data_IF_961941747959
#
_entry.id   IF_961941747959
#
_cell.length_a   1.000
_cell.length_b   1.000
_cell.length_c   1.000
_cell.angle_alpha   90.00
_cell.angle_beta   90.00
_cell.angle_gamma   90.00
#
_symmetry.space_group_name_H-M   'P 1'
#
loop_
_entity.id
_entity.type
_entity.pdbx_description
1 polymer ?
#
# COMPACT_ATOMS: atom_id res chain seq x y z
N UNK A 1 -27.00 11.05 -5.32
CA UNK A 1 -28.13 9.73 -4.41
C UNK A 1 -26.54 9.31 -3.99
N UNK A 2 -26.35 9.61 -2.28
CA UNK A 2 -25.65 8.89 -1.46
C UNK A 2 -25.75 7.61 -1.57
N UNK A 3 -25.05 6.48 -2.25
CA UNK A 3 -25.19 4.97 -2.30
C UNK A 3 -25.02 4.92 -0.89
N UNK A 4 -26.17 3.69 -0.62
CA UNK A 4 -25.66 3.09 1.00
C UNK A 4 -24.72 2.27 1.25
N UNK A 5 -23.91 2.83 2.63
CA UNK A 5 -22.50 2.42 3.00
C UNK A 5 -23.00 0.79 2.86
N UNK A 6 -21.79 0.28 1.77
CA UNK A 6 -21.85 -0.95 1.82
C UNK A 6 -20.39 -1.33 2.35
N UNK A 7 -20.26 -2.89 2.54
CA UNK A 7 -19.37 -3.45 3.41
C UNK A 7 -18.37 -3.68 2.35
N UNK A 8 -17.10 -3.03 1.97
CA UNK A 8 -16.64 -3.49 1.17
C UNK A 8 -15.37 -4.72 1.11
N UNK A 9 -15.11 -5.23 -0.13
CA UNK A 9 -14.51 -6.97 -0.25
C UNK A 9 -12.65 -6.21 -0.95
N UNK A 10 -12.15 -6.58 0.31
CA UNK A 10 -10.67 -6.74 0.25
C UNK A 10 -10.46 -8.34 -0.46
N UNK A 11 -9.39 -7.98 -1.87
CA UNK A 11 -8.82 -9.00 -1.97
C UNK A 11 -7.47 -9.05 -1.43
N UNK A 12 -7.49 -10.07 -0.42
CA UNK A 12 -5.89 -9.88 0.54
C UNK A 12 -4.89 -11.02 0.01
N UNK A 13 -4.12 -11.28 -0.38
CA UNK A 13 -2.79 -11.79 -0.74
C UNK A 13 -1.66 -11.90 0.56
N UNK A 14 -1.70 -12.99 0.62
CA UNK A 14 -0.36 -13.72 1.16
C UNK A 14 0.54 -13.67 0.66
N UNK A 15 1.81 -12.72 1.47
CA UNK A 15 3.27 -12.23 0.92
C UNK A 15 3.76 -13.59 0.93
N UNK A 16 5.42 -12.62 1.49
CA UNK A 16 6.34 -13.62 1.54
C UNK A 16 5.82 -15.21 2.92
N UNK A 17 5.96 -16.24 2.50
CA UNK A 17 5.99 -17.48 3.10
C UNK A 17 6.56 -17.63 4.11
N UNK A 18 8.07 -17.40 3.99
CA UNK A 18 9.49 -17.40 4.76
C UNK A 18 9.25 -16.16 5.94
N UNK A 19 8.31 -15.23 5.80
CA UNK A 19 8.49 -13.90 6.73
C UNK A 19 6.98 -14.31 7.60
N UNK A 20 6.64 -13.20 8.36
CA UNK A 20 5.90 -13.13 9.40
C UNK A 20 4.04 -12.82 8.20
N UNK A 21 4.07 -13.15 7.19
CA UNK A 21 2.86 -12.53 6.73
C UNK A 21 1.82 -13.84 6.88
N UNK A 22 2.05 -14.36 7.34
CA UNK A 22 1.08 -15.89 7.75
C UNK A 22 0.51 -16.09 9.06
N UNK A 23 1.93 -15.67 10.17
CA UNK A 23 1.29 -14.77 11.79
C UNK A 23 0.40 -13.70 11.57
N UNK A 24 0.82 -12.93 10.67
CA UNK A 24 -0.08 -11.71 10.90
C UNK A 24 -1.68 -11.82 10.59
N UNK A 25 -1.98 -12.34 9.12
CA UNK A 25 -2.85 -12.82 8.76
C UNK A 25 -3.66 -13.73 9.86
N UNK A 26 -3.07 -14.81 10.71
CA UNK A 26 -3.96 -15.80 11.31
C UNK A 26 -4.66 -14.76 12.42
N UNK A 27 -3.60 -13.64 12.64
CA UNK A 27 -4.61 -12.41 13.88
C UNK A 27 -5.22 -11.83 13.95
N UNK A 28 -4.92 -11.45 12.11
CA UNK A 28 -6.38 -9.87 11.83
C UNK A 28 -7.74 -11.18 11.38
N UNK A 29 -7.43 -12.15 10.54
CA UNK A 29 -8.74 -12.87 10.42
C UNK A 29 -9.53 -12.63 11.80
N UNK A 30 -9.02 -12.82 12.97
CA UNK A 30 -9.68 -12.98 14.29
C UNK A 30 -10.08 -11.60 15.08
N UNK A 31 -9.25 -10.30 14.02
CA UNK A 31 -9.98 -9.00 14.51
C UNK A 31 -11.38 -8.54 14.10
N UNK A 32 -11.94 -8.16 15.52
CA UNK A 32 -13.68 -7.77 15.13
C UNK A 32 -13.50 -6.57 14.34
N UNK A 33 -12.82 -5.49 14.63
CA UNK A 33 -12.98 -4.32 13.69
C UNK A 33 -12.68 -4.82 12.28
N UNK A 34 -11.94 -5.30 11.70
CA UNK A 34 -11.62 -5.70 10.88
C UNK A 34 -12.80 -6.41 9.82
N UNK A 35 -13.23 -7.51 10.62
CA UNK A 35 -14.46 -8.35 10.38
C UNK A 35 -16.00 -7.59 10.09
N UNK A 36 -15.74 -6.49 10.95
CA UNK A 36 -16.97 -5.66 10.77
C UNK A 36 -16.93 -4.53 10.25
N UNK A 37 -15.42 -3.79 9.72
CA UNK A 37 -15.22 -2.99 8.48
C UNK A 37 -15.48 -3.96 6.90
N UNK A 38 -15.08 -4.95 6.91
CA UNK A 38 -14.92 -5.72 5.50
C UNK A 38 -15.33 -6.80 5.14
N UNK A 39 -15.47 -7.85 4.14
CA UNK A 39 -15.12 -8.58 3.73
C UNK A 39 -14.13 -8.93 2.88
N UNK A 40 -13.18 -9.85 3.21
CA UNK A 40 -11.95 -10.42 2.94
C UNK A 40 -11.70 -11.57 2.19
N UNK A 41 -11.59 -11.45 0.77
CA UNK A 41 -11.24 -12.70 -0.25
C UNK A 41 -9.71 -13.25 -0.15
N UNK A 42 -9.11 -13.86 1.43
CA UNK A 42 -7.83 -14.17 1.54
C UNK A 42 -6.98 -15.19 0.32
N UNK A 43 -5.83 -14.96 -0.23
CA UNK A 43 -5.63 -15.47 -1.48
C UNK A 43 -4.26 -16.07 -1.20
N UNK A 44 -3.63 -17.31 -0.96
CA UNK A 44 -2.73 -18.62 -0.28
C UNK A 44 -3.41 -19.87 -0.75
N UNK A 45 -1.76 -20.35 0.33
CA UNK A 45 -1.98 -21.80 0.72
C UNK A 45 -2.60 -22.03 2.16
N UNK A 46 -4.04 -23.03 2.26
CA UNK A 46 -3.98 -23.05 3.48
C UNK A 46 -2.99 -24.10 4.65
N UNK A 47 -1.89 -24.43 4.12
CA UNK A 47 -0.78 -25.00 4.61
C UNK A 47 0.01 -23.99 5.32
N UNK A 48 -0.09 -22.91 4.24
CA UNK A 48 1.14 -21.72 5.14
C UNK A 48 0.77 -21.09 6.25
N UNK A 49 -0.90 -20.32 5.41
CA UNK A 49 -1.95 -20.09 6.84
C UNK A 49 -1.73 -20.88 8.25
N UNK A 50 -2.38 -22.63 8.05
CA UNK A 50 -1.96 -22.95 9.50
C UNK A 50 -0.88 -23.23 10.10
N UNK A 51 0.33 -23.09 9.35
CA UNK A 51 1.34 -23.15 9.83
C UNK A 51 1.69 -21.55 10.77
N UNK A 52 1.34 -20.64 9.58
CA UNK A 52 1.13 -19.41 10.66
C UNK A 52 0.53 -19.05 11.95
N UNK A 53 -0.75 -19.68 11.84
CA UNK A 53 -1.63 -19.46 13.20
C UNK A 53 -1.03 -20.35 14.02
N UNK A 54 -0.49 -21.26 13.92
CA UNK A 54 0.02 -22.39 14.64
C UNK A 54 1.53 -21.27 15.63
N UNK A 55 2.11 -20.75 14.87
CA UNK A 55 3.06 -19.91 15.27
C UNK A 55 2.58 -18.38 16.38
N UNK A 56 1.30 -18.61 15.97
CA UNK A 56 1.30 -16.83 16.14
C UNK A 56 -0.13 -17.61 17.67
N UNK A 57 -0.59 -19.07 18.07
CA UNK A 57 -1.26 -19.51 18.84
C UNK A 57 -2.39 -18.78 18.57
N UNK A 58 -3.05 -19.33 17.38
CA UNK A 58 -4.02 -18.66 16.91
C UNK A 58 -4.81 -19.88 16.11
N UNK A 59 -6.44 -19.71 16.31
CA UNK A 59 -7.32 -20.90 16.23
C UNK A 59 -7.50 -20.13 14.38
N UNK A 60 -7.72 -20.97 13.36
CA UNK A 60 -8.53 -20.11 11.79
C UNK A 60 -9.97 -21.00 11.70
N UNK A 61 -10.55 -19.69 11.76
CA UNK A 61 -12.44 -20.11 11.30
C UNK A 61 -12.93 -19.46 10.49
N UNK A 62 -12.56 -20.08 9.16
CA UNK A 62 -12.70 -18.95 8.26
C UNK A 62 -13.23 -20.29 6.93
N UNK A 63 -14.47 -20.43 6.04
CA UNK A 63 -14.48 -20.75 5.17
C UNK A 63 -13.44 -21.21 3.89
N UNK A 64 -13.25 -22.14 3.65
CA UNK A 64 -12.37 -22.51 2.67
C UNK A 64 -12.93 -23.07 1.22
N UNK A 65 -12.25 -22.51 -0.20
CA UNK A 65 -12.79 -22.52 -1.49
C UNK A 65 -11.94 -23.02 -2.17
N UNK A 66 -11.93 -23.96 -3.24
CA UNK A 66 -10.79 -23.98 -4.34
C UNK A 66 -10.93 -22.84 -5.47
N UNK A 67 -10.13 -22.57 -5.96
CA UNK A 67 -9.93 -21.20 -6.88
C UNK A 67 -11.35 -21.69 -8.30
N UNK A 68 -11.39 -22.91 -8.34
CA UNK A 68 -13.03 -22.98 -9.43
C UNK A 68 -14.10 -22.60 -8.80
N UNK A 69 -14.42 -22.08 -7.55
CA UNK A 69 -15.92 -22.38 -6.77
C UNK A 69 -15.93 -20.69 -6.68
N UNK A 70 -17.21 -20.19 -7.20
CA UNK A 70 -17.84 -18.75 -7.41
C UNK A 70 -17.71 -18.14 -5.53
N UNK A 71 -16.94 -17.20 -5.91
CA UNK A 71 -16.61 -16.41 -4.87
C UNK A 71 -18.00 -15.83 -3.88
N UNK A 72 -18.16 -15.98 -2.32
CA UNK A 72 -19.59 -16.25 -1.34
C UNK A 72 -19.30 -14.77 -1.41
N UNK A 73 -20.73 -14.29 -0.62
CA UNK A 73 -21.25 -13.22 -0.06
C UNK A 73 -19.95 -12.72 1.16
N UNK A 74 -19.33 -13.59 2.00
CA UNK A 74 -18.77 -13.32 2.83
C UNK A 74 -17.28 -13.37 3.28
N UNK A 75 -16.42 -13.39 4.40
CA UNK A 75 -14.93 -13.60 3.81
C UNK A 75 -14.79 -15.01 3.73
N UNK A 76 -13.81 -15.30 3.44
CA UNK A 76 -13.28 -16.58 2.50
C UNK A 76 -11.94 -16.71 2.29
N UNK A 77 -11.16 -17.74 2.42
CA UNK A 77 -10.34 -18.22 2.32
C UNK A 77 -10.34 -19.48 0.67
N UNK A 78 -9.24 -18.80 -0.05
CA UNK A 78 -9.13 -19.25 -1.89
C UNK A 78 -8.11 -20.06 -1.58
N UNK A 79 -7.63 -21.57 -1.46
CA UNK A 79 -6.60 -22.35 -1.26
C UNK A 79 -6.25 -22.20 -2.28
N UNK A 80 -4.92 -22.00 -3.32
CA UNK A 80 -4.78 -22.24 -4.40
C UNK A 80 -3.58 -23.55 -4.32
N UNK A 81 -3.43 -24.16 -2.94
CA UNK A 81 -2.79 -25.57 -3.13
C UNK A 81 -1.18 -25.62 -3.71
N UNK A 82 -0.70 -24.62 -3.72
CA UNK A 82 0.57 -24.40 -4.62
C UNK A 82 2.02 -23.94 -3.86
N UNK A 83 1.91 -24.03 -2.45
CA UNK A 83 3.70 -23.80 -1.70
C UNK A 83 3.51 -25.15 -0.96
N UNK A 84 4.26 -26.17 -0.92
CA UNK A 84 4.41 -26.49 0.55
C UNK A 84 5.34 -25.92 1.82
N UNK A 85 4.94 -26.04 2.74
CA UNK A 85 5.41 -25.00 3.41
C UNK A 85 6.77 -25.47 3.94
N UNK A 86 7.16 -26.88 3.72
CA UNK A 86 8.43 -27.39 3.89
C UNK A 86 9.56 -26.41 2.63
N UNK A 87 9.04 -26.38 1.44
CA UNK A 87 9.68 -25.65 0.31
C UNK A 87 10.26 -24.12 0.97
N UNK A 88 9.39 -23.62 1.87
CA UNK A 88 9.47 -22.30 1.96
C UNK A 88 10.19 -22.42 3.55
N UNK A 89 10.92 -22.06 4.21
CA UNK A 89 11.45 -22.58 5.47
C UNK A 89 11.72 -20.92 5.85
N UNK A 90 11.15 -20.58 7.11
CA UNK A 90 11.40 -19.23 7.85
C UNK A 90 12.30 -18.88 7.82
N UNK A 91 12.43 -17.71 7.38
CA UNK A 91 14.06 -16.72 7.77
C UNK A 91 14.56 -16.61 6.61
N UNK A 92 14.19 -17.21 4.99
CA UNK A 92 14.67 -17.42 3.83
C UNK A 92 14.44 -16.85 2.87
N UNK A 93 15.63 -16.54 1.97
CA UNK A 93 15.17 -15.91 0.48
C UNK A 93 15.12 -16.65 -0.59
N UNK A 94 14.03 -17.54 -0.55
CA UNK A 94 13.79 -18.77 -1.36
C UNK A 94 13.05 -18.22 -2.98
N UNK A 95 13.03 -18.96 -4.41
CA UNK A 95 12.30 -19.09 -5.47
C UNK A 95 10.91 -19.45 -4.65
N UNK A 96 10.76 -20.69 -4.26
CA UNK A 96 9.23 -20.53 -3.99
C UNK A 96 8.56 -19.79 -3.45
N UNK A 97 9.13 -19.37 -2.04
CA UNK A 97 8.05 -18.83 -1.47
C UNK A 97 8.07 -16.92 -2.47
N UNK A 98 9.18 -16.20 -3.02
CA UNK A 98 8.99 -15.81 -4.19
C UNK A 98 7.68 -15.59 -5.26
N UNK A 99 7.60 -17.06 -6.35
CA UNK A 99 6.46 -17.38 -6.90
C UNK A 99 4.99 -17.51 -6.13
N UNK A 100 5.34 -17.86 -4.56
CA UNK A 100 4.00 -17.96 -4.24
C UNK A 100 3.45 -16.28 -3.76
N UNK A 101 4.27 -15.34 -3.52
CA UNK A 101 3.56 -14.01 -3.51
C UNK A 101 3.59 -13.66 -4.40
N UNK A 102 4.15 -13.44 -5.53
CA UNK A 102 3.94 -13.15 -6.92
C UNK A 102 2.29 -13.60 -7.43
N UNK A 103 2.14 -14.99 -7.61
CA UNK A 103 0.82 -15.17 -7.50
C UNK A 103 -0.40 -14.96 -7.23
N UNK A 104 -0.17 -14.85 -5.49
CA UNK A 104 -1.30 -13.80 -4.78
C UNK A 104 -1.70 -12.63 -5.18
N UNK A 105 -0.30 -12.11 -5.41
CA UNK A 105 -0.22 -10.91 -5.52
C UNK A 105 -1.08 -10.18 -6.64
N UNK A 106 -0.73 -10.96 -7.98
CA UNK A 106 -1.34 -10.68 -9.16
C UNK A 106 -2.65 -11.40 -9.34
N UNK A 107 -3.45 -12.25 -8.42
CA UNK A 107 -4.46 -12.52 -8.28
C UNK A 107 -5.72 -11.40 -7.58
N UNK A 108 -4.88 -11.42 -6.50
CA UNK A 108 -5.63 -10.00 -6.12
C UNK A 108 -5.92 -8.71 -6.35
N UNK A 109 -5.12 -8.38 -6.98
CA UNK A 109 -4.68 -7.66 -8.77
C UNK A 109 -5.94 -7.38 -9.61
N UNK A 110 -5.95 -9.11 -10.31
CA UNK A 110 -7.22 -8.87 -11.36
C UNK A 110 -8.53 -9.31 -10.42
N UNK A 111 -8.46 -10.06 -9.42
CA UNK A 111 -9.60 -9.93 -8.92
C UNK A 111 -10.69 -8.73 -8.49
N UNK A 112 -9.60 -7.47 -8.02
CA UNK A 112 -9.97 -6.01 -7.92
C UNK A 112 -10.29 -5.55 -9.33
N UNK A 113 -9.15 -5.74 -10.39
CA UNK A 113 -9.54 -5.75 -11.62
C UNK A 113 -11.51 -5.96 -12.04
N UNK A 114 -11.10 -7.04 -12.01
CA UNK A 114 -12.49 -7.31 -12.72
C UNK A 114 -13.89 -7.25 -11.60
N UNK A 115 -13.97 -6.16 -10.38
CA UNK A 115 -14.80 -5.72 -9.88
C UNK A 115 -15.03 -6.74 -8.55
N UNK A 116 -14.43 -7.97 -8.69
CA UNK A 116 -14.99 -8.66 -7.45
C UNK A 116 -14.42 -8.34 -5.90
N UNK A 117 -13.21 -7.39 -6.11
CA UNK A 117 -12.79 -6.72 -4.58
C UNK A 117 -12.98 -5.43 -5.03
N UNK A 118 -13.09 -4.29 -4.38
CA UNK A 118 -12.99 -3.07 -3.70
C UNK A 118 -12.02 -2.25 -3.53
N UNK A 119 -11.04 -3.18 -2.97
CA UNK A 119 -9.82 -2.86 -2.14
C UNK A 119 -8.54 -4.10 -2.52
N UNK A 120 -7.30 -3.83 -2.65
CA UNK A 120 -6.23 -5.02 -2.47
C UNK A 120 -5.53 -4.39 -1.29
N UNK A 121 -5.21 -5.48 -0.39
CA UNK A 121 -4.04 -5.70 0.79
C UNK A 121 -3.40 -7.00 0.60
N UNK A 122 -2.01 -6.63 0.93
CA UNK A 122 -1.16 -8.06 1.22
C UNK A 122 -0.24 -8.01 1.99
N UNK A 123 0.21 -9.02 2.99
CA UNK A 123 1.01 -8.99 4.07
C UNK A 123 2.41 -8.89 3.08
N UNK A 124 3.93 -8.55 3.73
CA UNK A 124 4.66 -8.41 3.61
C UNK A 124 5.55 -9.14 2.69
N UNK A 125 6.15 -8.07 1.50
CA UNK A 125 7.02 -9.31 0.51
C UNK A 125 8.18 -9.09 0.48
N UNK A 126 8.93 -10.07 0.34
CA UNK A 126 10.30 -10.18 0.15
C UNK A 126 10.94 -10.03 -1.29
N UNK A 127 11.87 -9.00 -1.22
CA UNK A 127 11.95 -8.29 -2.90
C UNK A 127 13.06 -9.16 -3.55
N UNK A 128 13.43 -9.67 -2.60
CA UNK A 128 14.69 -10.63 -3.29
C UNK A 128 14.62 -11.94 -3.54
N UNK A 129 13.40 -12.63 -3.47
CA UNK A 129 12.77 -13.44 -3.48
C UNK A 129 11.93 -13.42 -4.86
N UNK A 130 11.08 -12.11 -4.77
CA UNK A 130 10.06 -12.12 -5.70
C UNK A 130 11.29 -11.94 -7.20
N UNK A 131 12.49 -11.19 -6.96
CA UNK A 131 13.27 -10.98 -8.13
C UNK A 131 13.85 -12.66 -8.36
N UNK A 132 13.74 -13.94 -7.46
CA UNK A 132 14.46 -15.03 -7.39
C UNK A 132 12.83 -15.23 -8.84
N UNK A 133 12.03 -15.21 -8.57
CA UNK A 133 11.02 -15.76 -9.46
C UNK A 133 10.48 -14.39 -10.47
N UNK A 134 10.26 -13.38 -10.98
CA UNK A 134 10.61 -12.43 -11.77
C UNK A 134 11.69 -11.60 -11.54
N UNK A 135 12.45 -12.42 -12.68
CA UNK A 135 13.80 -11.10 -12.71
C UNK A 135 14.23 -9.79 -12.86
N UNK A 136 12.43 -9.40 -13.73
CA UNK A 136 12.82 -7.66 -13.99
C UNK A 136 11.64 -7.18 -12.77
N UNK A 137 10.94 -7.55 -11.69
CA UNK A 137 10.74 -7.27 -10.25
C UNK A 137 11.65 -5.87 -10.15
N UNK A 138 10.96 -4.73 -9.75
CA UNK A 138 11.84 -3.47 -9.13
C UNK A 138 10.82 -3.29 -7.74
N UNK A 139 9.70 -3.05 -8.20
CA UNK A 139 8.95 -2.75 -6.94
C UNK A 139 7.22 -3.12 -6.87
N UNK A 140 6.62 -3.08 -5.79
CA UNK A 140 4.86 -3.52 -6.51
C UNK A 140 4.29 -2.60 -7.19
N UNK A 141 4.74 -1.71 -7.16
CA UNK A 141 3.95 -0.34 -8.11
C UNK A 141 4.30 -1.12 -9.36
N UNK A 142 5.56 -0.95 -9.89
CA UNK A 142 5.74 -1.53 -11.45
C UNK A 142 5.49 -2.98 -11.58
N UNK A 143 5.03 -3.72 -10.66
CA UNK A 143 4.24 -5.06 -10.51
C UNK A 143 3.19 -5.07 -11.22
N UNK A 144 2.67 -4.23 -10.14
CA UNK A 144 1.09 -3.69 -10.40
C UNK A 144 0.66 -3.05 -11.79
N UNK A 145 1.36 -1.98 -12.24
CA UNK A 145 1.33 -1.94 -13.45
C UNK A 145 1.51 -2.46 -14.78
N UNK A 146 2.66 -3.24 -14.25
CA UNK A 146 2.30 -4.81 -15.53
C UNK A 146 1.33 -5.86 -15.26
N UNK A 147 0.90 -6.01 -14.56
CA UNK A 147 -0.17 -6.88 -14.26
C UNK A 147 -1.99 -6.35 -14.65
N UNK A 148 -1.77 -4.84 -14.04
CA UNK A 148 -2.75 -4.68 -14.74
C UNK A 148 -3.02 -3.63 -16.07
N UNK A 149 -1.51 -3.70 -17.07
CA UNK A 149 -1.43 -3.29 -18.24
C UNK A 149 -1.90 -0.69 -17.68
N UNK A 150 -1.11 -1.06 -16.36
CA UNK A 150 -1.71 0.71 -16.40
C UNK A 150 -0.67 1.25 -16.69
N UNK A 151 -0.98 2.24 -17.51
CA UNK A 151 -0.28 3.69 -18.40
C UNK A 151 -0.34 4.61 -17.30
N UNK A 152 -0.73 4.69 -16.37
CA UNK A 152 -0.95 5.99 -15.76
C UNK A 152 0.48 6.15 -14.81
N UNK A 153 0.03 7.45 -13.74
CA UNK A 153 1.48 7.53 -12.62
C UNK A 153 0.27 7.05 -11.85
N UNK A 154 1.68 6.37 -11.23
CA UNK A 154 1.30 5.85 -9.52
C UNK A 154 2.30 5.94 -8.36
N UNK A 155 2.06 6.25 -7.27
CA UNK A 155 3.26 6.55 -6.12
C UNK A 155 2.98 5.76 -5.02
N UNK A 156 3.93 5.98 -4.14
CA UNK A 156 3.67 5.33 -2.70
C UNK A 156 3.40 6.48 -1.42
N UNK A 157 2.18 6.27 -0.86
CA UNK A 157 2.52 7.20 0.52
C UNK A 157 2.84 6.16 1.53
N UNK A 158 3.04 6.93 2.23
CA UNK A 158 3.43 6.58 4.10
C UNK A 158 2.13 6.92 4.57
N UNK A 159 1.64 6.37 5.48
CA UNK A 159 0.28 6.46 6.15
C UNK A 159 0.45 6.41 7.71
N UNK A 160 0.60 7.51 8.90
CA UNK A 160 0.11 7.43 9.92
C UNK A 160 -1.23 8.01 10.14
N UNK A 161 -1.71 7.52 11.43
CA UNK A 161 -3.15 8.15 11.45
C UNK A 161 -3.08 9.73 11.47
N UNK A 162 -3.82 10.25 10.49
CA UNK A 162 -4.36 11.78 10.61
C UNK A 162 -2.63 12.13 9.85
N UNK A 163 -1.72 11.39 9.51
CA UNK A 163 -0.65 11.88 8.71
C UNK A 163 -0.25 11.17 7.74
N UNK A 164 -0.13 11.49 6.58
CA UNK A 164 0.32 11.30 4.84
C UNK A 164 1.97 11.90 4.28
N UNK A 165 2.58 10.75 4.11
CA UNK A 165 3.80 11.59 3.46
C UNK A 165 3.65 11.15 2.20
N UNK A 166 3.69 11.89 0.99
CA UNK A 166 4.01 11.60 -0.16
C UNK A 166 5.13 12.35 -0.66
N UNK A 167 5.46 12.07 -1.93
CA UNK A 167 7.36 12.49 -2.12
C UNK A 167 7.50 12.73 -3.50
N UNK A 168 8.62 13.26 -4.08
CA UNK A 168 8.47 14.03 -5.37
C UNK A 168 9.48 12.75 -6.08
N UNK A 169 10.70 12.62 -5.08
CA UNK A 169 11.42 11.77 -5.58
C UNK A 169 11.80 10.57 -4.53
N UNK A 170 11.65 8.87 -5.19
CA UNK A 170 11.52 8.14 -4.31
C UNK A 170 13.44 6.85 -4.60
N UNK A 171 13.66 6.48 -5.20
CA UNK A 171 14.48 5.28 -4.96
C UNK A 171 15.97 5.57 -5.77
N UNK A 172 16.07 7.02 -5.38
CA UNK A 172 17.51 7.92 -6.55
C UNK A 172 18.38 7.84 -5.34
N UNK A 173 19.61 8.35 -6.19
CA UNK A 173 20.87 8.35 -5.14
C UNK A 173 20.24 9.96 -4.96
N UNK A 174 20.97 10.51 -3.65
CA UNK A 174 20.54 11.90 -3.18
C UNK A 174 21.38 12.74 -4.21
N UNK A 175 22.21 12.10 -5.12
CA UNK A 175 23.80 13.38 -5.58
C UNK A 175 22.57 13.87 -6.79
N UNK A 176 21.44 12.96 -7.08
CA UNK A 176 20.36 13.37 -8.26
C UNK A 176 19.19 13.66 -8.38
N UNK A 177 18.95 13.92 -6.55
CA UNK A 177 17.53 14.69 -6.48
C UNK A 177 17.07 15.90 -7.01
N UNK A 178 18.27 16.97 -6.55
CA UNK A 178 18.23 17.79 -6.80
C UNK A 178 17.42 18.35 -9.00
N UNK A 179 18.11 17.80 -9.23
CA UNK A 179 17.86 17.79 -11.07
C UNK A 179 16.20 16.91 -11.14
N UNK A 180 16.29 15.95 -10.72
CA UNK A 180 14.33 15.28 -10.61
C UNK A 180 13.83 16.72 -9.74
N UNK A 181 13.63 17.54 -9.31
CA UNK A 181 12.82 18.21 -8.75
C UNK A 181 12.36 19.01 -9.57
N UNK A 182 10.96 18.96 -10.37
CA UNK A 182 10.89 19.73 -11.23
C UNK A 182 9.40 20.43 -11.16
N UNK A 183 8.85 21.38 -11.38
CA UNK A 183 7.84 22.17 -11.22
C UNK A 183 6.77 21.41 -12.09
N UNK A 184 6.33 20.19 -12.89
CA UNK A 184 5.32 19.81 -13.41
C UNK A 184 5.61 18.37 -12.19
N UNK A 185 6.54 17.66 -11.73
CA UNK A 185 6.46 16.99 -10.92
C UNK A 185 5.96 17.07 -9.38
N UNK A 186 6.15 18.12 -8.83
CA UNK A 186 5.95 19.21 -7.77
C UNK A 186 4.45 18.95 -7.97
N UNK A 187 3.69 19.42 -9.01
CA UNK A 187 2.16 19.70 -9.23
C UNK A 187 1.31 18.34 -9.67
N UNK A 188 2.21 17.45 -10.24
CA UNK A 188 1.37 16.16 -10.44
C UNK A 188 1.31 15.26 -8.85
N UNK A 189 2.25 15.06 -8.70
CA UNK A 189 2.33 14.47 -7.03
C UNK A 189 1.92 15.51 -6.24
N UNK A 190 1.35 17.08 -5.87
CA UNK A 190 0.45 17.30 -5.40
C UNK A 190 -1.04 17.02 -5.56
N UNK A 191 -1.48 16.86 -6.93
CA UNK A 191 -2.88 16.27 -7.56
C UNK A 191 -2.92 14.97 -7.14
N UNK A 192 -1.91 14.06 -7.23
CA UNK A 192 -2.12 12.61 -6.67
C UNK A 192 -2.99 12.35 -5.37
N UNK A 193 -1.43 13.33 -4.46
CA UNK A 193 -1.83 13.56 -2.79
C UNK A 193 -3.28 14.28 -2.49
N UNK A 194 -3.34 15.19 -3.02
CA UNK A 194 -5.23 15.46 -2.98
C UNK A 194 -6.51 14.70 -3.56
N UNK A 195 -6.04 14.03 -4.59
CA UNK A 195 -6.94 13.19 -5.16
C UNK A 195 -7.18 11.80 -4.24
N UNK A 196 -6.08 11.16 -3.67
CA UNK A 196 -5.45 10.04 -2.40
C UNK A 196 -6.03 10.28 -1.18
N UNK A 197 -6.00 11.28 -0.72
CA UNK A 197 -6.67 11.93 0.51
C UNK A 197 -8.05 12.02 0.62
N UNK A 198 -8.68 12.83 -0.66
CA UNK A 198 -10.20 12.72 -1.09
C UNK A 198 -10.61 11.05 -1.25
N UNK A 199 -10.39 10.65 -1.86
CA UNK A 199 -10.49 8.87 -1.86
C UNK A 199 -10.07 8.18 -0.16
N UNK A 200 -9.56 8.90 0.58
CA UNK A 200 -9.26 8.26 1.83
C UNK A 200 -11.01 9.11 2.86
N UNK A 201 -11.27 9.61 2.67
CA UNK A 201 -12.76 10.57 3.33
C UNK A 201 -12.35 11.74 3.89
N UNK A 202 -11.13 12.47 3.43
CA UNK A 202 -11.07 14.52 3.74
C UNK A 202 -11.78 14.99 2.90
N UNK A 203 -12.64 15.46 2.72
CA UNK A 203 -13.49 16.30 1.86
C UNK A 203 -12.72 17.54 1.22
N UNK A 204 -11.08 17.95 2.37
CA UNK A 204 -10.78 19.14 2.34
C UNK A 204 -9.53 19.43 2.62
N UNK A 205 -8.74 18.13 1.89
CA UNK A 205 -6.97 17.75 2.82
C UNK A 205 -6.32 19.37 2.43
N UNK A 206 -5.32 19.57 3.86
CA UNK A 206 -4.50 20.29 3.54
C UNK A 206 -2.91 19.61 3.32
N UNK A 207 -2.74 20.23 2.30
CA UNK A 207 -0.45 19.98 1.99
C UNK A 207 0.22 20.65 2.20
N UNK A 208 1.21 20.57 3.36
CA UNK A 208 2.29 20.87 3.23
C UNK A 208 3.38 20.52 2.11
N UNK A 209 4.01 21.62 1.38
CA UNK A 209 5.07 21.55 0.76
C UNK A 209 6.71 21.64 1.23
N UNK A 210 7.14 20.72 1.84
CA UNK A 210 8.53 20.89 2.27
C UNK A 210 9.51 21.41 1.31
N UNK A 211 10.27 22.35 1.91
CA UNK A 211 11.57 22.73 1.11
C UNK A 211 12.72 21.52 0.65
N UNK A 212 13.58 21.33 -0.57
CA UNK A 212 14.47 20.78 -0.66
C UNK A 212 15.72 21.35 0.55
N UNK A 213 15.93 22.63 0.40
CA UNK A 213 17.45 23.00 1.15
C UNK A 213 17.13 23.74 2.75
N UNK A 214 18.43 23.12 3.60
CA UNK A 214 18.30 23.49 4.56
C UNK A 214 17.39 25.40 4.76
N UNK A 215 16.27 25.65 6.16
CA UNK A 215 15.33 26.29 6.02
C UNK A 215 14.55 26.93 4.98
N UNK A 216 14.85 26.20 4.22
CA UNK A 216 13.27 26.10 3.10
C UNK A 216 14.29 27.46 2.38
N UNK A 217 15.88 27.06 1.77
CA UNK A 217 16.88 27.86 1.25
C UNK A 217 17.24 29.13 1.52
N UNK A 218 16.37 29.65 2.82
CA UNK A 218 16.66 30.72 3.43
C UNK A 218 17.14 32.06 2.69
N UNK A 219 15.91 32.15 1.73
CA UNK A 219 16.00 33.56 0.83
C UNK A 219 16.57 33.48 -0.29
N UNK A 220 17.17 32.42 -0.61
CA UNK A 220 18.25 31.82 -1.51
C UNK A 220 19.92 31.37 -1.22
N UNK A 221 19.92 32.03 0.10
CA UNK A 221 21.75 31.60 0.55
C UNK A 221 21.93 29.98 1.20
N UNK A 222 20.78 29.07 0.77
CA UNK A 222 21.24 27.75 0.90
C UNK A 222 20.77 27.16 -0.52
N UNK A 223 20.63 27.84 -1.70
CA UNK A 223 20.10 27.19 -2.53
C UNK A 223 18.90 27.95 -3.26
N UNK A 224 18.47 27.79 -4.45
CA UNK A 224 17.59 28.27 -4.93
C UNK A 224 16.39 27.62 -5.71
N UNK A 225 16.18 26.12 -5.03
CA UNK A 225 15.07 25.23 -5.91
C UNK A 225 13.51 25.92 -4.86
N UNK A 226 13.78 26.62 -4.12
CA UNK A 226 12.29 27.03 -3.33
C UNK A 226 11.78 28.14 -3.96
N UNK A 227 12.80 29.18 -4.19
CA UNK A 227 12.10 30.43 -5.03
C UNK A 227 12.07 30.02 -6.82
N UNK A 228 12.75 29.12 -7.58
CA UNK A 228 13.07 28.98 -9.06
C UNK A 228 11.66 28.03 -9.36
N UNK A 229 11.40 26.72 -8.52
CA UNK A 229 11.16 25.64 -8.63
C UNK A 229 9.65 25.17 -7.72
N UNK A 230 9.98 25.36 -6.39
CA UNK A 230 8.65 24.69 -5.54
C UNK A 230 7.86 25.75 -5.41
N UNK A 231 8.31 27.09 -4.72
CA UNK A 231 7.15 27.76 -4.84
C UNK A 231 6.55 28.43 -5.65
N UNK A 232 6.91 28.07 -6.86
CA UNK A 232 6.13 28.40 -8.73
C UNK A 232 5.04 26.93 -8.40
N UNK A 233 5.59 25.99 -8.12
CA UNK A 233 4.72 24.81 -7.98
C UNK A 233 4.07 24.71 -7.14
N UNK A 234 3.80 25.58 -6.36
CA UNK A 234 2.83 25.63 -5.06
C UNK A 234 1.81 26.02 -5.08
N UNK A 235 2.32 27.40 -6.33
CA UNK A 235 1.39 28.71 -6.49
C UNK A 235 0.43 28.04 -7.77
N UNK A 236 0.55 27.09 -8.85
CA UNK A 236 0.29 26.63 -9.08
C UNK A 236 -0.49 25.47 -9.10
N UNK A 237 -0.44 24.80 -7.98
CA UNK A 237 -1.34 23.79 -6.87
C UNK A 237 -2.48 24.81 -6.55
N UNK A 238 -2.46 25.86 -6.12
CA UNK A 238 -3.21 26.35 -5.48
C UNK A 238 -4.32 27.07 -6.57
N UNK A 239 -3.81 27.24 -7.51
CA UNK A 239 -4.63 27.93 -8.84
C UNK A 239 -5.72 26.88 -9.47
N UNK A 240 -4.86 25.57 -9.24
CA UNK A 240 -5.69 24.41 -9.55
C UNK A 240 -6.42 23.90 -8.52
N UNK A 241 -7.00 25.08 -7.23
CA UNK A 241 -7.49 24.31 -6.12
C UNK A 241 -7.18 23.58 -5.33
N UNK A 242 -5.81 22.86 -5.09
CA UNK A 242 -5.72 22.25 -4.14
C UNK A 242 -5.07 22.60 -2.92
N UNK A 243 -5.15 22.86 -2.02
CA UNK A 243 -5.36 23.34 -0.93
C UNK A 243 -3.65 23.09 -0.16
N UNK A 244 -2.90 23.47 -0.76
CA UNK A 244 -1.63 23.53 -0.40
C UNK A 244 -0.73 24.16 0.01
N UNK A 245 0.24 24.62 1.05
CA UNK A 245 0.89 25.93 1.30
C UNK A 245 2.88 25.07 1.45
N UNK A 246 3.27 26.44 1.70
CA UNK A 246 4.92 25.74 1.52
C UNK A 246 5.70 26.96 0.25
N UNK A 247 6.90 26.79 0.27
CA UNK A 247 7.55 25.60 0.97
C UNK A 247 7.87 25.57 2.24
N UNK A 248 7.96 24.81 2.76
CA UNK A 248 8.33 24.95 4.83
C UNK A 248 9.72 24.25 4.88
N UNK A 249 10.60 24.32 5.71
CA UNK A 249 11.28 23.84 6.46
C UNK A 249 11.31 22.52 6.56
N UNK A 250 11.99 21.73 6.36
CA UNK A 250 11.88 20.31 6.34
C UNK A 250 11.93 19.16 8.23
N UNK A 251 12.94 20.27 8.44
CA UNK A 251 12.81 19.72 9.87
C UNK A 251 12.31 19.97 10.94
N UNK A 252 10.94 21.06 10.44
CA UNK A 252 10.27 21.68 11.38
C UNK A 252 8.52 21.00 10.58
N UNK A 253 8.60 21.33 9.05
CA UNK A 253 6.99 20.74 8.95
C UNK A 253 6.28 20.14 9.44
N UNK A 254 7.11 18.73 9.98
CA UNK A 254 5.99 17.42 10.38
C UNK A 254 5.65 17.39 11.74
N UNK A 255 6.21 18.48 12.53
CA UNK A 255 6.02 18.93 14.11
C UNK A 255 4.68 19.92 13.35
N UNK A 256 4.66 20.86 12.83
CA UNK A 256 3.16 21.38 12.27
C UNK A 256 2.01 20.33 11.65
N UNK A 257 2.52 19.53 11.14
CA UNK A 257 1.42 18.49 10.51
C UNK A 257 0.80 17.54 11.31
N UNK A 258 2.20 16.97 12.96
CA UNK A 258 1.61 16.20 13.69
C UNK A 258 0.69 16.87 14.46
N UNK A 259 0.39 18.04 14.31
CA UNK A 259 -0.30 19.21 15.44
C UNK A 259 -1.33 19.22 14.71
N UNK A 260 -2.09 18.42 13.48
CA UNK A 260 -3.17 18.89 12.56
C UNK A 260 -3.41 20.16 11.92
N UNK A 261 -2.12 20.64 11.49
CA UNK A 261 -2.52 21.83 10.78
C UNK A 261 -2.27 21.50 8.94
N UNK A 262 -1.89 20.25 8.91
CA UNK A 262 -1.81 20.08 7.76
C UNK A 262 -1.79 18.08 7.56
N UNK A 263 -2.73 17.65 6.82
CA UNK A 263 -3.12 16.27 6.71
C UNK A 263 -1.82 15.33 5.76
N UNK A 264 -1.36 16.06 5.04
CA UNK A 264 -0.21 15.50 4.24
C UNK A 264 1.31 16.13 3.84
N UNK A 265 2.56 16.03 3.80
CA UNK A 265 3.52 16.62 3.62
C UNK A 265 4.05 15.73 2.41
N UNK A 266 4.27 16.86 1.61
CA UNK A 266 4.68 16.32 -0.03
C UNK A 266 6.17 16.91 0.47
N UNK A 267 6.95 15.88 0.43
CA UNK A 267 8.99 15.92 0.71
C UNK A 267 9.30 15.73 -0.56
N UNK A 268 10.40 16.21 -0.72
CA UNK A 268 11.14 16.53 -2.03
C UNK A 268 11.99 15.01 -2.31
N UNK A 269 12.48 14.17 -1.31
CA UNK A 269 13.15 12.95 -1.45
C UNK A 269 12.80 11.56 -0.11
N UNK A 270 13.41 10.69 -0.42
CA UNK A 270 12.60 9.42 0.26
C UNK A 270 12.94 9.80 1.93
N UNK A 271 14.04 10.00 2.15
CA UNK A 271 14.93 9.87 3.59
C UNK A 271 14.12 11.27 4.47
N UNK A 272 13.60 12.16 3.50
CA UNK A 272 13.44 13.45 3.99
C UNK A 272 11.98 13.48 5.07
N UNK A 273 11.59 12.40 4.48
CA UNK A 273 9.84 12.17 5.05
C UNK A 273 10.28 10.59 5.71
N UNK A 274 10.60 9.60 5.27
CA UNK A 274 10.89 8.27 6.10
C UNK A 274 10.95 8.30 7.31
N UNK A 275 12.06 9.50 7.86
CA UNK A 275 12.71 9.48 9.06
C UNK A 275 11.55 9.73 9.99
N UNK A 276 10.89 10.96 9.66
CA UNK A 276 9.95 11.91 10.33
C UNK A 276 9.10 10.35 10.78
N UNK A 277 8.46 9.77 9.51
CA UNK A 277 6.85 8.90 9.91
C UNK A 277 7.22 7.29 10.48
N UNK A 278 8.56 7.24 10.08
CA UNK A 278 9.25 6.17 11.27
C UNK A 278 9.55 6.52 12.76
N UNK A 279 9.74 7.41 13.17
CA UNK A 279 10.54 7.85 14.35
C UNK A 279 8.83 8.29 15.39
N UNK A 280 7.76 8.79 14.43
CA UNK A 280 6.35 9.04 15.05
C UNK A 280 5.67 8.19 14.83
N UNK A 281 5.82 6.86 14.45
CA UNK A 281 4.80 5.55 14.52
C UNK A 281 4.96 4.79 13.59
N UNK A 282 6.62 3.79 13.55
CA UNK A 282 6.62 2.70 13.00
C UNK A 282 5.70 1.52 13.03
N UNK A 283 5.11 1.70 14.16
CA UNK A 283 4.67 0.18 14.46
C UNK A 283 3.01 0.28 14.19
N UNK A 284 2.55 1.22 13.48
CA UNK A 284 0.95 1.71 12.66
C UNK A 284 1.23 2.08 11.40
N UNK A 285 2.38 2.24 10.92
CA UNK A 285 2.68 2.47 9.32
C UNK A 285 2.36 1.75 8.05
N UNK A 286 1.45 2.55 7.23
CA UNK A 286 1.01 1.97 5.93
C UNK A 286 1.39 2.31 4.83
N UNK A 287 1.50 1.67 3.67
CA UNK A 287 1.85 1.85 2.54
C UNK A 287 0.66 1.88 1.77
N UNK A 288 0.46 2.86 1.24
CA UNK A 288 -0.76 2.94 -0.21
C UNK A 288 -0.03 3.00 -1.19
N UNK A 289 -0.11 2.24 -2.30
CA UNK A 289 -0.01 2.31 -3.91
C UNK A 289 -0.98 3.26 -4.64
N UNK A 290 -1.24 4.88 -4.53
CA UNK A 290 -2.06 5.57 -4.85
C UNK A 290 -2.15 5.78 -6.19
N UNK A 291 -2.73 6.54 -7.35
CA UNK A 291 -2.95 6.66 -8.68
C UNK A 291 -3.55 5.47 -9.23
N UNK A 292 -3.37 4.02 -8.59
CA UNK A 292 -3.86 2.86 -9.20
C UNK A 292 -6.09 3.00 -9.26
N UNK A 293 -6.57 2.06 -10.39
CA UNK A 293 -7.79 2.29 -10.02
C UNK A 293 -9.01 2.31 -8.97
N UNK A 294 -8.15 1.37 -8.02
CA UNK A 294 -8.11 0.72 -7.21
C UNK A 294 -7.38 1.20 -5.62
N UNK A 295 -7.40 1.22 -4.38
CA UNK A 295 -6.63 1.29 -3.16
C UNK A 295 -5.80 0.08 -3.32
N UNK A 296 -4.84 0.00 -3.06
CA UNK A 296 -4.03 -1.29 -2.70
C UNK A 296 -2.78 -0.89 -1.45
N UNK A 297 -3.03 -1.45 -0.18
CA UNK A 297 -2.42 -1.02 1.40
C UNK A 297 -1.66 -2.06 1.69
N UNK A 298 -0.18 -1.95 2.23
CA UNK A 298 0.16 -2.84 2.42
C UNK A 298 1.10 -2.33 4.47
N UNK A 299 1.43 -3.28 5.29
CA UNK A 299 1.58 -2.24 6.16
C UNK A 299 3.02 -1.83 5.55
N UNK A 300 3.80 -1.11 6.36
CA UNK A 300 4.84 -0.43 5.99
C UNK A 300 6.30 -1.02 6.41
N UNK A 301 6.03 -2.50 7.30
CA UNK A 301 7.42 -3.05 7.26
C UNK A 301 7.71 -4.16 6.43
N UNK A 302 8.44 -4.73 6.35
CA UNK A 302 9.04 -5.51 5.39
C UNK A 302 8.81 -7.07 6.43
N UNK A 303 9.10 -7.91 5.90
CA UNK A 303 9.03 -9.72 6.36
C UNK A 303 9.13 -10.42 7.28
N UNK A 304 10.72 -9.64 8.27
CA UNK A 304 10.91 -9.85 9.80
C UNK A 304 11.56 -10.99 9.96
N UNK A 305 12.20 -11.96 8.61
CA UNK A 305 12.80 -12.89 8.89
C UNK A 305 13.32 -13.42 10.03
N UNK A 306 14.10 -12.26 10.78
CA UNK A 306 13.97 -12.78 12.15
C UNK A 306 13.28 -13.31 13.32
N UNK A 307 12.19 -13.03 13.15
CA UNK A 307 11.47 -13.33 14.31
C UNK A 307 10.51 -14.71 13.37
N UNK A 308 10.57 -14.60 12.19
CA UNK A 308 9.15 -15.20 11.77
C UNK A 308 8.99 -16.87 12.13
N UNK A 309 7.92 -17.10 12.08
CA UNK A 309 7.72 -18.37 13.26
C UNK A 309 7.40 -18.13 14.95
N UNK A 310 7.88 -17.41 15.37
CA UNK A 310 8.20 -17.23 16.88
C UNK A 310 6.74 -16.96 17.33
N UNK A 311 6.14 -16.06 16.66
CA UNK A 311 4.22 -15.92 17.56
C UNK A 311 4.69 -14.23 17.56
N UNK A 312 5.94 -13.65 17.32
CA UNK A 312 5.95 -12.26 17.86
C UNK A 312 5.37 -11.18 17.24
N UNK A 313 4.96 -10.97 15.73
CA UNK A 313 4.82 -10.52 15.19
C UNK A 313 3.69 -9.48 15.53
N UNK A 314 3.85 -7.90 15.66
CA UNK A 314 2.75 -6.65 16.09
C UNK A 314 1.94 -6.58 14.64
N UNK A 315 0.76 -6.60 15.09
CA UNK A 315 -0.30 -6.56 13.97
C UNK A 315 -0.69 -5.13 13.54
N UNK A 316 -0.16 -4.30 14.18
CA UNK A 316 -0.67 -2.65 14.11
C UNK A 316 -0.44 -1.78 12.84
N UNK A 317 0.35 -2.33 12.24
CA UNK A 317 0.65 -1.78 10.93
C UNK A 317 -0.29 -2.87 9.90
N UNK A 318 -0.46 -3.86 9.79
CA UNK A 318 -1.60 -4.54 8.74
C UNK A 318 -2.78 -4.55 9.50
N UNK A 319 -3.33 -4.08 10.32
CA UNK A 319 -4.98 -3.51 11.04
C UNK A 319 -4.92 -2.39 10.39
N UNK A 320 -3.96 -1.78 10.68
CA UNK A 320 -4.48 0.18 10.09
C UNK A 320 -4.28 -0.11 8.26
N UNK A 321 -3.18 -1.21 7.77
CA UNK A 321 -3.22 -0.98 6.35
C UNK A 321 -4.68 -1.53 6.10
N UNK A 322 -5.54 -2.92 6.19
CA UNK A 322 -6.77 -3.51 6.07
C UNK A 322 -7.63 -2.24 6.61
N UNK A 323 -8.07 -2.06 7.63
CA UNK A 323 -8.98 -0.83 8.05
C UNK A 323 -8.78 0.63 6.96
N UNK A 324 -7.84 1.09 6.06
CA UNK A 324 -7.64 2.01 5.44
C UNK A 324 -8.01 1.40 3.88
N UNK A 325 -7.58 0.13 3.48
CA UNK A 325 -8.13 -0.51 2.73
C UNK A 325 -9.90 -0.31 2.28
N UNK A 326 -10.55 -0.94 3.99
CA UNK A 326 -12.05 -0.69 3.75
C UNK A 326 -12.31 0.47 3.40
N UNK A 327 -11.79 1.43 4.23
CA UNK A 327 -12.69 2.74 4.26
C UNK A 327 -12.62 3.59 2.46
N UNK A 328 -11.22 3.04 2.10
CA UNK A 328 -11.17 3.29 0.58
C UNK A 328 -11.90 3.17 -0.14
N UNK A 329 -12.07 1.44 -0.05
CA UNK A 329 -12.90 0.54 -0.90
C UNK A 329 -14.65 0.68 -0.71
N UNK A 330 -14.90 1.09 0.09
CA UNK A 330 -16.31 1.76 0.69
C UNK A 330 -16.58 3.02 -0.11
N UNK A 331 -15.86 4.03 -0.02
CA UNK A 331 -15.67 5.38 -0.96
C UNK A 331 -15.79 5.26 -2.49
N UNK A 332 -15.06 4.01 -3.19
CA UNK A 332 -14.93 4.19 -4.20
C UNK A 332 -15.74 3.79 -5.14
N UNK A 333 -16.17 4.25 -6.34
CA UNK A 333 -17.32 3.33 -7.24
C UNK A 333 -17.41 2.02 -7.19
N UNK A 334 -18.28 1.55 -7.18
CA UNK A 334 -18.34 0.17 -7.63
C UNK A 334 -18.01 -0.35 -8.84
N UNK A 335 -17.89 -1.09 -9.46
CA UNK A 335 -17.44 -1.97 -10.58
C UNK A 335 -18.19 -3.40 -10.05
N UNK A 336 -19.37 -4.03 -10.54
CA UNK A 336 -19.76 -4.99 -9.96
C UNK A 336 -18.97 -5.74 -11.55
N UNK A 337 -18.81 -7.25 -11.32
CA UNK A 337 -18.52 -7.94 -12.36
C UNK A 337 -20.10 -8.45 -13.01
N UNK A 338 -20.15 -8.61 -14.44
CA UNK A 338 -21.39 -9.02 -15.12
C UNK A 338 -21.57 -10.37 -15.01
N UNK A 339 -21.13 -11.55 -14.04
CA UNK A 339 -21.31 -12.75 -13.76
C UNK A 339 -20.42 -13.72 -12.51
N UNK A 340 -20.77 -14.44 -11.63
CA UNK A 340 -20.26 -14.90 -10.80
C UNK A 340 -18.74 -15.21 -10.64
N UNK A 341 -17.98 -14.65 -10.18
CA UNK A 341 -15.87 -14.48 -10.38
C UNK A 341 -15.79 -15.66 -9.75
N UNK A 342 -14.92 -16.47 -10.57
CA UNK A 342 -13.93 -17.13 -9.88
C UNK A 342 -12.72 -17.07 -9.49
N UNK A 343 -11.71 -17.10 -9.00
CA UNK A 343 -10.40 -16.69 -8.86
C UNK A 343 -9.76 -17.54 -9.99
N UNK A 344 -10.24 -18.79 -10.75
CA UNK A 344 -9.00 -19.38 -11.50
C UNK A 344 -9.77 -18.70 -13.46
N UNK A 345 -10.98 -17.71 -12.89
CA UNK A 345 -11.31 -17.39 -14.21
C UNK A 345 -10.05 -15.94 -14.40
N UNK A 346 -10.12 -15.42 -13.22
CA UNK A 346 -9.25 -14.07 -12.99
C UNK A 346 -7.44 -14.48 -13.33
N UNK A 347 -7.17 -15.51 -13.09
CA UNK A 347 -6.17 -16.21 -12.90
C UNK A 347 -5.64 -16.66 -14.75
N UNK A 348 -6.46 -17.22 -15.62
CA UNK A 348 -6.64 -17.60 -16.52
C UNK A 348 -7.01 -16.23 -17.61
N UNK A 349 -7.22 -15.41 -17.44
CA UNK A 349 -7.12 -13.89 -18.03
C UNK A 349 -5.52 -13.35 -18.71
N UNK A 350 -5.54 -13.28 -19.82
CA UNK A 350 -4.13 -12.27 -20.44
C UNK A 350 -3.90 -11.38 -19.72
N UNK A 351 -2.36 -11.40 -19.62
CA UNK A 351 -1.50 -9.86 -19.05
C UNK A 351 -2.43 -8.52 -20.24
N UNK A 352 -3.01 -7.48 -19.58
CA UNK A 352 -3.21 -6.68 -20.37
C UNK A 352 -2.32 -5.87 -21.21
N UNK A 353 -2.81 -5.81 -22.23
CA UNK A 353 -1.46 -5.57 -23.79
C UNK A 353 -1.36 -4.41 -23.34
#
# INVERSE_FOLDING_TARGET
MATAPHTPTIALAMGDASGIGAELLARVLNDADIRAAARLVVIGDMRVLRRGAEAAGQEIDIPVIGPEVPLPAGTVFVDLGHLDPADAPYGTVNLASGQFALENFRTALRLAAAGAADAVAFTPFNKAAMRLAHPSYDDEIGFTAEVLGFPGTAKEFNILEGLWNARVTSHVPLKDVAALITRAEIVDNLRLTDAALKASGLARPRIAVAGLNPHAGDGGNFGREEIEVIGPAVAEGQAAGIACDGPFPADTVFVRARRGDFDAVLTMYHDQGQIAMKLIGFESGVTLLGGFPFPICTPAHGTAHDIAGTGRAGTGATRAALLLAARMGAAAPRKRPAAPTTVASVRSMPAAA
#
